data_IF_489647246693
#
_entry.id   IF_489647246693
#
_cell.length_a   1.000
_cell.length_b   1.000
_cell.length_c   1.000
_cell.angle_alpha   90.00
_cell.angle_beta   90.00
_cell.angle_gamma   90.00
#
_symmetry.space_group_name_H-M   'P 1'
#
loop_
_entity.id
_entity.type
_entity.pdbx_description
1 polymer ?
#
# COMPACT_ATOMS: atom_id res chain seq x y z
N UNK A 1 2.05 22.21 5.47
CA UNK A 1 2.79 21.84 4.49
C UNK A 1 2.13 20.66 4.16
N UNK A 2 1.96 20.44 2.33
CA UNK A 2 1.41 19.36 2.14
C UNK A 2 2.64 18.45 0.80
N UNK A 3 2.99 17.30 1.46
CA UNK A 3 4.03 16.56 1.37
C UNK A 3 3.70 15.33 0.78
N UNK A 4 4.25 14.49 -0.03
CA UNK A 4 4.16 13.23 -0.75
C UNK A 4 5.04 12.69 -0.02
N UNK A 5 5.03 11.23 0.88
CA UNK A 5 5.86 10.80 1.03
C UNK A 5 7.33 10.52 0.71
N UNK A 6 7.58 10.27 -0.83
CA UNK A 6 9.40 10.27 -0.76
C UNK A 6 9.67 11.53 -0.58
N UNK A 7 9.14 12.77 -0.77
CA UNK A 7 9.58 14.15 -0.14
C UNK A 7 9.46 14.12 1.03
N UNK A 8 9.23 13.55 2.01
CA UNK A 8 9.13 13.85 3.53
C UNK A 8 9.97 12.46 3.59
N UNK A 9 10.57 11.77 3.09
CA UNK A 9 12.04 11.08 3.01
C UNK A 9 13.51 11.18 2.26
N UNK A 10 13.36 12.34 1.21
CA UNK A 10 14.20 12.97 0.79
C UNK A 10 14.91 14.29 1.55
N UNK A 11 13.83 15.18 1.96
CA UNK A 11 14.14 16.14 3.01
C UNK A 11 15.06 15.48 4.01
N UNK A 12 14.44 14.36 4.89
CA UNK A 12 14.73 13.88 5.92
C UNK A 12 16.28 13.09 5.49
N UNK A 13 16.18 12.86 4.54
CA UNK A 13 17.88 12.36 4.25
C UNK A 13 18.87 13.39 3.76
N UNK A 14 18.72 14.32 3.12
CA UNK A 14 18.90 15.69 2.86
C UNK A 14 19.63 16.03 4.11
N UNK A 15 18.90 16.37 5.46
CA UNK A 15 19.02 17.11 6.79
C UNK A 15 20.63 15.66 7.52
N UNK A 16 20.19 14.77 7.18
CA UNK A 16 20.92 13.35 7.89
C UNK A 16 22.16 13.57 7.02
N UNK A 17 22.72 13.47 5.71
CA UNK A 17 23.85 13.87 4.90
C UNK A 17 24.42 15.76 5.10
N UNK A 18 23.64 16.66 5.96
CA UNK A 18 24.13 17.72 6.27
C UNK A 18 24.12 18.57 4.88
N UNK A 19 23.78 18.75 3.86
CA UNK A 19 23.09 19.02 2.61
C UNK A 19 22.14 19.99 3.07
N UNK A 20 20.89 20.06 3.75
CA UNK A 20 20.22 20.99 4.55
C UNK A 20 20.39 21.22 5.77
N UNK A 21 20.96 22.15 6.65
CA UNK A 21 20.97 23.02 7.90
C UNK A 21 19.70 23.38 8.23
N UNK A 22 19.22 22.98 8.91
CA UNK A 22 17.62 23.55 9.53
C UNK A 22 17.50 24.88 10.40
N UNK A 23 18.42 25.42 10.60
CA UNK A 23 19.14 27.00 11.29
C UNK A 23 19.13 28.25 10.11
N UNK A 24 19.34 27.29 8.91
CA UNK A 24 18.99 27.96 7.89
C UNK A 24 17.63 28.63 7.19
N UNK A 25 16.61 27.97 8.13
CA UNK A 25 15.36 28.27 7.49
C UNK A 25 14.37 28.80 8.68
N UNK A 26 13.47 29.62 8.32
CA UNK A 26 12.42 30.39 9.43
C UNK A 26 11.62 29.56 9.65
N UNK A 27 11.24 27.97 10.06
CA UNK A 27 10.57 26.98 10.63
C UNK A 27 9.08 27.28 11.14
N UNK A 28 9.49 28.49 12.40
CA UNK A 28 8.80 28.32 13.59
C UNK A 28 7.41 28.37 13.29
N UNK A 29 6.47 28.56 12.04
CA UNK A 29 5.21 28.51 11.55
C UNK A 29 5.04 27.72 11.11
N UNK A 30 5.84 26.39 10.75
CA UNK A 30 5.62 25.39 10.41
C UNK A 30 5.00 24.20 11.33
N UNK A 31 3.34 23.71 11.77
CA UNK A 31 3.53 23.26 12.71
C UNK A 31 2.48 21.84 12.16
N UNK A 32 2.36 21.97 11.10
CA UNK A 32 1.55 20.83 10.65
C UNK A 32 2.52 20.17 8.76
N UNK A 33 2.29 19.15 8.99
CA UNK A 33 2.59 18.05 7.90
C UNK A 33 1.68 17.67 7.60
N UNK A 34 0.81 17.84 6.44
CA UNK A 34 -0.12 17.03 5.99
C UNK A 34 0.69 16.38 4.66
N UNK A 35 0.70 14.78 4.53
CA UNK A 35 1.12 13.88 4.20
C UNK A 35 0.57 12.47 3.48
N UNK A 36 0.21 12.30 2.04
CA UNK A 36 -0.08 11.33 1.85
C UNK A 36 -0.42 10.88 0.35
N UNK A 37 -1.51 10.67 -0.62
CA UNK A 37 -1.27 10.30 -1.62
C UNK A 37 -0.54 8.74 -1.75
N UNK A 38 -0.33 8.25 -0.98
CA UNK A 38 0.53 6.54 -0.83
C UNK A 38 0.33 6.49 0.73
N UNK A 39 0.44 5.16 0.87
CA UNK A 39 0.47 5.03 2.52
C UNK A 39 1.67 5.28 3.36
N UNK A 40 1.59 5.88 4.05
CA UNK A 40 2.58 6.77 5.22
C UNK A 40 3.16 5.76 6.17
N UNK A 41 4.54 5.25 5.84
CA UNK A 41 5.03 4.21 6.62
C UNK A 41 5.52 4.64 8.48
N UNK A 42 5.38 4.00 8.82
CA UNK A 42 5.21 4.50 10.52
C UNK A 42 6.39 4.86 11.03
N UNK A 43 7.84 3.92 10.11
CA UNK A 43 8.93 4.58 10.67
C UNK A 43 9.26 6.18 10.15
N UNK A 44 8.79 5.99 8.51
CA UNK A 44 9.00 7.83 8.69
C UNK A 44 8.30 8.62 9.22
N UNK A 45 7.18 8.50 9.94
CA UNK A 45 6.70 9.71 11.20
C UNK A 45 7.11 9.75 12.15
N UNK A 46 8.11 8.55 12.82
CA UNK A 46 9.07 8.51 13.92
C UNK A 46 10.47 9.18 13.28
N UNK A 47 10.55 9.15 12.20
CA UNK A 47 11.87 9.57 11.85
C UNK A 47 11.38 11.41 11.80
N UNK A 48 10.43 11.77 11.39
CA UNK A 48 9.79 13.27 11.25
C UNK A 48 9.88 13.78 12.55
N UNK A 49 9.12 13.04 13.31
CA UNK A 49 8.93 13.87 14.67
C UNK A 49 10.41 13.37 15.49
N UNK A 50 11.20 12.77 15.15
CA UNK A 50 12.07 13.11 15.86
C UNK A 50 13.72 14.28 15.34
N UNK A 51 13.29 14.65 13.94
CA UNK A 51 13.95 16.07 13.42
C UNK A 51 13.02 17.06 13.69
N UNK A 52 11.48 16.96 13.52
CA UNK A 52 10.59 17.91 14.13
C UNK A 52 9.72 17.39 15.16
N UNK A 53 10.34 18.01 16.43
CA UNK A 53 9.54 17.14 17.98
C UNK A 53 8.02 18.08 17.65
N UNK A 54 8.00 19.50 17.32
CA UNK A 54 7.01 20.44 17.78
C UNK A 54 5.38 20.09 16.17
N UNK A 55 6.59 19.07 14.99
CA UNK A 55 5.37 19.35 14.22
C UNK A 55 4.11 18.06 14.41
N UNK A 56 3.03 18.48 13.98
CA UNK A 56 2.06 17.56 13.95
C UNK A 56 1.68 17.25 12.14
N UNK A 57 1.59 15.95 12.39
CA UNK A 57 0.98 14.97 11.36
C UNK A 57 -0.32 14.85 10.76
N UNK A 58 -0.98 14.79 9.59
CA UNK A 58 -1.97 14.38 9.67
C UNK A 58 -2.23 13.37 8.47
N UNK A 59 -3.27 12.81 8.28
CA UNK A 59 -3.33 12.22 6.70
C UNK A 59 -4.58 12.19 6.19
N UNK A 60 -4.77 12.13 4.53
CA UNK A 60 -6.07 11.59 4.59
C UNK A 60 -6.31 10.12 3.33
N UNK A 61 -7.25 9.93 3.07
CA UNK A 61 -8.07 8.60 1.95
C UNK A 61 -8.71 8.97 1.23
N UNK A 62 -8.65 8.81 0.21
CA UNK A 62 -9.61 9.39 -0.67
C UNK A 62 -9.40 8.81 -2.10
N UNK A 63 -10.17 9.11 -3.23
CA UNK A 63 -10.05 8.42 -4.61
C UNK A 63 -10.74 9.32 -5.47
N UNK A 64 -10.23 9.54 -6.57
CA UNK A 64 -11.41 10.39 -7.76
C UNK A 64 -12.91 10.12 -7.23
N UNK A 65 -13.14 9.12 -7.29
CA UNK A 65 -14.69 8.59 -6.94
C UNK A 65 -15.15 8.85 -6.07
N UNK A 66 -14.38 9.25 -5.16
CA UNK A 66 -15.26 10.24 -4.04
C UNK A 66 -15.16 11.34 -3.71
N UNK A 67 -14.38 12.29 -4.84
CA UNK A 67 -13.71 13.50 -5.19
C UNK A 67 -13.19 14.43 -3.73
N UNK A 68 -12.72 13.48 -2.91
CA UNK A 68 -11.59 13.69 -1.78
C UNK A 68 -11.95 13.03 -0.56
N UNK A 69 -11.32 13.32 0.55
CA UNK A 69 -11.14 12.10 1.56
C UNK A 69 -12.31 11.86 2.42
N UNK A 70 -12.58 9.99 1.99
CA UNK A 70 -13.67 10.10 2.35
C UNK A 70 -13.41 9.08 3.91
N UNK A 71 -11.79 9.63 4.53
CA UNK A 71 -11.38 8.94 5.42
C UNK A 71 -10.20 10.59 6.02
N UNK A 72 -10.13 10.56 7.65
CA UNK A 72 -8.73 11.25 7.91
C UNK A 72 -8.15 10.94 8.98
N UNK A 73 -7.01 11.09 9.19
CA UNK A 73 -6.13 10.71 10.17
C UNK A 73 -5.47 12.08 11.06
N UNK A 74 -6.28 12.39 12.02
CA UNK A 74 -5.56 14.19 12.81
C UNK A 74 -4.46 13.33 13.63
N UNK A 75 -3.35 13.30 13.27
CA UNK A 75 -2.36 12.46 13.92
C UNK A 75 -1.91 13.57 15.24
N UNK A 76 -2.48 14.49 15.40
CA UNK A 76 -2.40 15.39 16.60
C UNK A 76 -2.84 14.42 18.24
N UNK A 77 -3.71 14.11 17.62
CA UNK A 77 -4.38 13.25 18.95
C UNK A 77 -4.39 11.67 18.87
N UNK A 78 -3.64 10.95 17.57
CA UNK A 78 -3.81 9.86 17.59
C UNK A 78 -1.99 9.37 16.75
N UNK A 79 -1.85 9.94 17.47
CA UNK A 79 -0.22 9.58 17.18
C UNK A 79 0.32 7.70 16.88
N UNK A 80 -0.45 7.74 18.32
CA UNK A 80 -0.29 5.99 18.40
C UNK A 80 -0.48 5.04 17.28
N UNK A 81 -1.37 5.84 16.59
CA UNK A 81 -2.41 4.85 15.49
C UNK A 81 -1.68 5.14 14.37
N UNK A 82 -0.47 5.78 13.91
CA UNK A 82 0.02 5.94 12.66
C UNK A 82 0.22 4.29 11.76
N UNK A 83 -0.29 4.65 10.64
CA UNK A 83 -0.28 3.86 9.67
C UNK A 83 -1.96 3.85 9.08
N UNK A 84 -2.75 4.18 10.10
CA UNK A 84 -3.97 4.16 10.05
C UNK A 84 -3.97 5.15 9.05
N UNK A 85 -5.32 5.14 7.78
CA UNK A 85 -6.05 6.34 6.87
C UNK A 85 -7.49 7.15 8.15
N UNK A 86 -7.24 6.50 9.22
CA UNK A 86 -7.89 7.45 10.18
C UNK A 86 -9.25 6.62 10.23
N UNK A 87 -10.38 7.80 10.24
CA UNK A 87 -11.99 7.32 10.75
C UNK A 87 -12.19 8.25 9.69
N UNK A 88 -13.64 7.67 9.61
CA UNK A 88 -14.76 8.31 8.77
C UNK A 88 -14.21 10.17 8.68
N UNK A 89 -14.45 11.23 7.47
CA UNK A 89 -14.58 12.38 7.52
C UNK A 89 -15.26 13.51 7.84
N UNK A 90 -15.63 14.21 7.94
CA UNK A 90 -17.04 15.17 8.32
C UNK A 90 -17.85 15.16 7.04
N UNK A 91 -19.12 14.35 7.52
CA UNK A 91 -20.10 14.38 6.54
C UNK A 91 -20.00 12.66 5.65
N UNK A 92 -18.87 11.96 5.88
CA UNK A 92 -18.77 10.92 5.81
C UNK A 92 -19.15 9.63 6.57
N UNK A 93 -19.00 8.00 5.86
CA UNK A 93 -19.65 7.42 6.24
C UNK A 93 -18.69 6.22 6.06
N UNK A 94 -18.19 5.55 6.69
CA UNK A 94 -17.51 4.04 6.06
C UNK A 94 -17.82 2.92 6.76
N UNK A 95 -17.55 1.76 5.84
CA UNK A 95 -17.58 0.34 6.27
C UNK A 95 -16.93 -0.50 5.66
N UNK A 96 -16.61 -1.72 6.63
CA UNK A 96 -15.55 -2.38 5.96
C UNK A 96 -16.79 -3.94 5.40
N UNK A 97 -16.66 -4.30 4.20
CA UNK A 97 -17.93 -4.94 4.04
C UNK A 97 -17.13 -6.32 3.19
N UNK A 98 -17.79 -7.60 3.19
CA UNK A 98 -17.54 -9.14 2.75
C UNK A 98 -17.23 -9.24 1.00
N UNK A 99 -17.28 -10.19 0.46
CA UNK A 99 -17.19 -10.40 -0.76
C UNK A 99 -17.97 -9.99 -1.48
N UNK A 100 -19.50 -10.15 -1.51
CA UNK A 100 -20.66 -9.77 -1.60
C UNK A 100 -20.77 -7.99 -1.67
N UNK A 101 -19.65 -7.26 -1.12
CA UNK A 101 -19.79 -5.49 -1.81
C UNK A 101 -20.79 -5.11 -0.40
N UNK A 102 -21.74 -5.62 -0.03
CA UNK A 102 -22.50 -4.98 0.97
C UNK A 102 -22.61 -5.08 2.49
N UNK A 103 -22.42 -6.98 2.70
CA UNK A 103 -22.61 -6.95 4.11
C UNK A 103 -20.95 -6.57 4.89
N UNK A 104 -21.11 -5.57 5.89
CA UNK A 104 -20.01 -5.60 6.76
C UNK A 104 -19.40 -7.22 7.60
N UNK A 105 -18.24 -6.83 7.82
CA UNK A 105 -17.45 -7.62 8.29
C UNK A 105 -17.21 -7.69 9.75
N UNK A 106 -17.21 -8.54 10.69
CA UNK A 106 -17.08 -8.53 11.93
C UNK A 106 -15.58 -7.81 12.19
N UNK A 107 -16.06 -6.68 13.79
CA UNK A 107 -14.45 -6.07 14.15
C UNK A 107 -13.00 -6.91 13.73
N UNK A 108 -12.45 -6.27 13.44
CA UNK A 108 -11.03 -7.19 12.86
C UNK A 108 -10.79 -8.13 11.93
N UNK A 109 -12.08 -8.11 11.36
CA UNK A 109 -11.91 -8.95 9.49
C UNK A 109 -11.67 -8.02 8.45
N UNK A 110 -10.61 -8.59 7.84
CA UNK A 110 -10.47 -7.61 6.56
C UNK A 110 -11.79 -8.30 5.59
N UNK A 111 -11.55 -6.70 4.77
CA UNK A 111 -12.78 -6.83 3.99
C UNK A 111 -12.60 -5.59 2.95
N UNK A 112 -13.33 -5.48 2.21
CA UNK A 112 -13.24 -4.42 1.37
C UNK A 112 -13.74 -2.78 1.87
N UNK A 113 -13.14 -2.04 1.54
CA UNK A 113 -13.59 -0.71 2.11
C UNK A 113 -14.53 0.33 1.74
N UNK A 114 -15.45 0.37 1.84
CA UNK A 114 -16.71 1.20 1.20
C UNK A 114 -16.74 2.41 1.54
N UNK A 115 -17.08 3.50 1.02
CA UNK A 115 -17.19 4.95 1.67
C UNK A 115 -18.77 5.54 1.33
N UNK A 116 -19.49 6.57 1.81
CA UNK A 116 -21.00 6.93 1.58
C UNK A 116 -20.24 8.25 2.02
N UNK A 117 -20.93 9.44 1.58
CA UNK A 117 -20.88 10.83 1.51
C UNK A 117 -20.81 11.31 0.03
N UNK A 118 -20.82 13.00 0.59
CA UNK A 118 -21.53 14.08 -0.19
C UNK A 118 -20.57 14.02 -2.19
N UNK A 119 -18.99 13.38 -1.54
CA UNK A 119 -17.96 13.31 -3.02
C UNK A 119 -18.28 12.20 -3.39
N UNK A 120 -19.21 11.32 -2.75
CA UNK A 120 -19.09 10.14 -4.10
C UNK A 120 -19.98 10.40 -5.31
N UNK A 121 -18.99 9.80 -6.08
CA UNK A 121 -19.55 10.32 -7.88
C UNK A 121 -20.43 9.73 -8.11
N UNK A 122 -21.29 10.46 -9.41
CA UNK A 122 -22.77 9.90 -9.87
C UNK A 122 -22.63 8.09 -10.32
N UNK A 123 -21.79 8.19 -11.20
CA UNK A 123 -21.04 7.36 -12.19
C UNK A 123 -19.90 7.25 -13.02
N UNK A 124 -19.11 6.25 -13.78
CA UNK A 124 -18.06 6.35 -14.56
C UNK A 124 -18.90 6.92 -15.79
N UNK A 125 -18.44 7.92 -16.74
CA UNK A 125 -18.71 8.26 -18.09
C UNK A 125 -19.34 7.46 -18.99
N UNK A 126 -20.73 6.88 -19.13
CA UNK A 126 -20.62 6.21 -20.66
C UNK A 126 -20.02 4.46 -20.58
N UNK A 127 -20.42 4.46 -18.90
CA UNK A 127 -19.85 2.90 -17.82
C UNK A 127 -20.66 2.37 -17.20
N UNK A 128 -21.60 2.03 -17.58
CA UNK A 128 -22.95 1.86 -16.71
C UNK A 128 -22.53 -0.06 -15.43
N UNK A 129 -21.58 -0.33 -16.50
CA UNK A 129 -21.27 -1.73 -16.32
C UNK A 129 -20.44 -1.16 -14.84
N UNK A 130 -19.41 -0.77 -15.01
CA UNK A 130 -17.82 -0.83 -14.24
C UNK A 130 -18.69 0.10 -13.09
N UNK A 131 -20.08 1.32 -13.27
CA UNK A 131 -20.40 1.69 -12.14
C UNK A 131 -21.16 0.83 -11.35
N UNK A 132 -21.91 -0.07 -11.79
CA UNK A 132 -22.34 -1.03 -10.99
C UNK A 132 -21.66 -1.75 -10.18
N UNK A 133 -20.40 -2.50 -10.72
CA UNK A 133 -19.39 -3.01 -9.84
C UNK A 133 -18.90 -3.06 -8.86
N UNK A 134 -19.00 -0.95 -8.35
CA UNK A 134 -18.60 -0.44 -7.21
C UNK A 134 -19.61 -0.23 -6.61
N UNK A 135 -20.71 0.45 -7.12
CA UNK A 135 -21.96 0.59 -6.36
C UNK A 135 -23.16 -0.47 -5.71
N UNK A 136 -22.61 -1.25 -5.81
CA UNK A 136 -23.84 -2.59 -5.35
C UNK A 136 -25.11 -2.11 -4.48
N UNK A 137 -24.51 -0.97 -3.76
CA UNK A 137 -26.14 -0.46 -2.54
C UNK A 137 -25.78 1.37 -2.64
N UNK A 138 -26.98 1.72 -2.82
CA UNK A 138 -27.39 2.79 -3.17
C UNK A 138 -26.04 3.85 -2.45
N UNK A 139 -25.58 4.74 -2.54
CA UNK A 139 -24.47 6.03 -2.28
C UNK A 139 -23.78 5.41 -1.26
N UNK A 140 -23.06 4.19 -1.55
CA UNK A 140 -22.30 3.22 -1.22
C UNK A 140 -20.98 3.28 -2.43
N UNK A 141 -19.89 3.60 -2.49
CA UNK A 141 -18.81 3.15 -2.93
C UNK A 141 -17.77 2.16 -2.57
N UNK A 142 -17.75 0.91 -3.12
CA UNK A 142 -16.48 -0.11 -3.28
C UNK A 142 -15.46 1.02 -3.45
N UNK A 143 -14.30 0.35 -2.85
CA UNK A 143 -13.04 1.31 -3.28
C UNK A 143 -12.16 0.77 -3.77
N UNK A 144 -12.16 -1.02 -3.87
CA UNK A 144 -11.10 -1.35 -4.59
C UNK A 144 -10.00 -1.61 -3.54
N UNK A 145 -9.81 -0.93 -2.29
CA UNK A 145 -9.12 -1.58 -1.49
C UNK A 145 -9.62 -1.97 -0.12
N UNK A 146 -8.45 -2.95 0.29
CA UNK A 146 -8.79 -4.29 1.40
C UNK A 146 -8.61 -3.52 2.63
N UNK A 147 -9.32 -3.57 3.81
CA UNK A 147 -9.11 -2.60 5.11
C UNK A 147 -9.54 -3.37 6.39
N UNK A 148 -8.67 -3.05 7.78
CA UNK A 148 -8.99 -3.96 8.40
C UNK A 148 -9.73 -2.79 9.58
N UNK A 149 -10.38 -2.74 10.92
CA UNK A 149 -10.60 -2.05 11.96
C UNK A 149 -10.30 -2.57 12.94
N UNK A 150 -9.04 -1.73 13.41
CA UNK A 150 -8.56 -2.10 14.93
C UNK A 150 -8.79 0.03 15.58
N UNK A 151 -9.50 -0.89 17.13
CA UNK A 151 -9.71 0.42 17.97
C UNK A 151 -10.32 1.71 17.06
N UNK A 152 -11.31 1.26 16.16
CA UNK A 152 -11.44 2.35 15.84
C UNK A 152 -11.02 2.94 14.87
N UNK A 153 -9.43 2.83 14.39
CA UNK A 153 -8.89 3.26 13.29
C UNK A 153 -9.13 2.45 12.12
N UNK A 154 -8.95 2.42 11.00
CA UNK A 154 -9.08 1.73 9.49
C UNK A 154 -7.59 2.07 9.26
N UNK A 155 -7.12 0.78 8.83
CA UNK A 155 -5.88 0.46 8.07
C UNK A 155 -5.73 -0.19 6.66
N UNK A 156 -5.19 0.48 5.71
CA UNK A 156 -5.63 -0.12 4.43
C UNK A 156 -4.43 -1.67 4.90
N UNK A 157 -4.89 -2.63 4.28
CA UNK A 157 -4.12 -3.90 3.98
C UNK A 157 -3.59 -4.21 2.55
N UNK A 158 -4.48 -4.08 1.42
CA UNK A 158 -3.78 -4.40 0.32
C UNK A 158 -4.81 -3.56 -0.92
N UNK A 159 -4.80 -3.84 -1.82
CA UNK A 159 -5.82 -3.61 -3.01
C UNK A 159 -6.67 -4.85 -3.16
N UNK A 160 -7.74 -5.23 -3.28
CA UNK A 160 -8.75 -6.01 -3.60
C UNK A 160 -8.29 -6.94 -4.83
N UNK A 161 -7.72 -6.02 -5.82
CA UNK A 161 -6.99 -6.87 -6.96
C UNK A 161 -5.87 -7.14 -7.31
N UNK A 162 -5.13 -7.29 -5.85
CA UNK A 162 -3.80 -7.72 -5.58
C UNK A 162 -3.66 -8.70 -5.04
N UNK A 163 -4.65 -9.20 -3.53
CA UNK A 163 -4.75 -10.31 -3.35
C UNK A 163 -4.69 -11.65 -3.81
N UNK A 164 -3.43 -11.96 -3.13
CA UNK A 164 -3.12 -13.48 -4.19
C UNK A 164 -4.21 -14.53 -2.77
N UNK A 165 -4.70 -15.36 -3.67
CA UNK A 165 -5.75 -16.52 -3.50
C UNK A 165 -4.70 -17.67 -3.41
N UNK A 166 -4.33 -17.95 -2.47
CA UNK A 166 -3.35 -19.75 -2.48
C UNK A 166 -3.65 -20.22 -1.39
N UNK A 167 -4.65 -22.03 -2.41
CA UNK A 167 -4.52 -22.95 -1.00
C UNK A 167 -6.37 -22.35 -0.08
N UNK A 168 -6.95 -21.52 -1.11
CA UNK A 168 -7.94 -20.89 -0.16
C UNK A 168 -7.76 -19.66 1.07
N UNK A 169 -6.08 -19.45 0.98
CA UNK A 169 -6.03 -18.52 2.19
C UNK A 169 -6.06 -17.03 1.21
N UNK A 170 -6.26 -16.03 1.52
CA UNK A 170 -6.07 -14.94 1.17
C UNK A 170 -4.32 -14.31 1.40
N UNK A 171 -3.84 -14.02 0.95
CA UNK A 171 -2.42 -13.19 0.86
C UNK A 171 -2.31 -12.12 0.78
N UNK A 172 -2.01 -10.96 1.21
CA UNK A 172 -1.85 -9.61 1.07
C UNK A 172 -0.68 -8.86 0.92
N UNK A 173 -0.26 -9.00 -0.27
CA UNK A 173 0.94 -8.57 -0.98
C UNK A 173 2.14 -7.64 -0.03
N UNK A 174 1.19 -6.33 0.34
CA UNK A 174 2.07 -5.26 1.21
C UNK A 174 2.71 -5.75 2.28
N UNK A 175 1.80 -6.30 2.87
CA UNK A 175 2.69 -7.59 4.30
C UNK A 175 3.80 -8.16 3.95
N UNK A 176 3.64 -8.49 2.75
CA UNK A 176 5.20 -9.85 2.60
C UNK A 176 5.69 -8.38 2.37
N UNK A 177 6.18 -7.46 1.22
CA UNK A 177 6.73 -6.58 0.63
C UNK A 177 7.01 -5.56 1.43
N UNK A 178 6.82 -4.89 3.03
CA UNK A 178 7.09 -4.46 3.95
C UNK A 178 7.76 -5.07 4.93
N UNK A 179 7.65 -6.77 5.53
CA UNK A 179 8.49 -7.56 6.10
C UNK A 179 9.92 -8.05 5.18
N UNK A 180 9.78 -7.90 3.49
CA UNK A 180 10.79 -8.06 3.20
C UNK A 180 11.65 -6.52 3.05
N UNK A 181 11.02 -5.93 2.84
CA UNK A 181 11.83 -4.63 2.62
C UNK A 181 12.33 -4.14 3.94
N UNK A 182 12.43 -5.03 4.95
CA UNK A 182 13.07 -4.54 6.26
C UNK A 182 14.49 -5.12 6.02
N UNK A 183 14.56 -6.57 5.21
CA UNK A 183 16.14 -6.79 4.76
C UNK A 183 17.20 -5.69 4.40
N UNK A 184 18.47 -5.32 4.80
CA UNK A 184 19.03 -4.59 4.90
C UNK A 184 19.96 -4.68 3.28
N UNK A 185 19.87 -5.26 2.55
CA UNK A 185 20.19 -6.01 1.20
C UNK A 185 19.23 -5.57 0.08
N UNK A 186 17.86 -5.24 0.77
CA UNK A 186 16.85 -5.44 -0.48
C UNK A 186 16.80 -3.56 -0.77
N UNK A 187 16.92 -3.15 -2.05
CA UNK A 187 16.53 -1.76 -2.38
C UNK A 187 15.02 -1.83 -2.41
N UNK A 188 14.08 -2.67 -3.27
CA UNK A 188 12.72 -2.50 -3.48
C UNK A 188 12.36 -3.42 -3.41
N UNK A 189 10.85 -4.27 -3.41
CA UNK A 189 10.40 -5.32 -3.75
C UNK A 189 8.69 -5.53 -3.88
N UNK A 190 8.56 -5.92 -5.04
CA UNK A 190 6.97 -5.99 -5.48
C UNK A 190 6.61 -7.23 -5.10
N UNK A 191 5.44 -8.01 -4.63
CA UNK A 191 4.64 -9.34 -4.75
C UNK A 191 3.76 -9.21 -5.34
N UNK A 192 3.75 -10.51 -5.90
CA UNK A 192 2.18 -10.72 -7.19
C UNK A 192 1.76 -12.02 -7.05
N UNK A 193 1.07 -12.39 -7.38
CA UNK A 193 0.34 -13.85 -7.72
C UNK A 193 0.67 -14.43 -8.92
N UNK A 194 1.22 -15.40 -9.10
CA UNK A 194 1.46 -16.28 -10.04
C UNK A 194 0.39 -17.42 -10.12
N UNK A 195 0.47 -17.82 -10.96
CA UNK A 195 -0.56 -19.30 -11.41
C UNK A 195 -0.18 -20.44 -10.76
N UNK A 196 -0.80 -21.25 -10.00
CA UNK A 196 -0.24 -22.32 -9.70
C UNK A 196 -1.07 -23.65 -9.76
N UNK A 197 -0.96 -24.43 -10.54
CA UNK A 197 -1.73 -26.30 -10.69
C UNK A 197 -2.15 -26.56 -9.68
N UNK A 198 -2.25 -26.53 -8.05
CA UNK A 198 -2.37 -26.96 -7.07
C UNK A 198 -2.95 -26.03 -5.93
N UNK A 199 -2.49 -24.81 -5.94
CA UNK A 199 -3.22 -23.89 -5.30
C UNK A 199 -3.87 -22.74 -5.82
N UNK A 200 -4.27 -22.91 -7.01
CA UNK A 200 -4.27 -21.48 -7.74
C UNK A 200 -3.75 -20.61 -7.74
N UNK A 201 -3.20 -19.77 -6.95
CA UNK A 201 -2.38 -18.55 -6.64
C UNK A 201 -1.09 -19.32 -5.82
N UNK A 202 0.35 -18.80 -6.43
CA UNK A 202 1.31 -18.50 -5.35
C UNK A 202 1.95 -17.21 -5.13
N UNK A 203 2.38 -17.16 -3.89
CA UNK A 203 3.64 -15.67 -3.88
C UNK A 203 4.49 -15.45 -4.60
N UNK A 204 4.63 -14.56 -5.15
CA UNK A 204 6.23 -14.34 -5.83
C UNK A 204 6.80 -13.41 -5.40
N UNK A 205 7.86 -12.89 -4.92
CA UNK A 205 9.13 -11.63 -4.55
C UNK A 205 9.43 -11.41 -5.86
N UNK A 206 9.45 -10.32 -6.76
CA UNK A 206 10.45 -9.56 -7.26
C UNK A 206 11.08 -8.86 -6.35
N UNK A 207 12.76 -9.07 -6.54
CA UNK A 207 13.45 -8.30 -5.20
C UNK A 207 14.58 -7.31 -6.24
N UNK A 208 14.64 -6.06 -5.73
CA UNK A 208 15.76 -5.33 -6.69
C UNK A 208 16.96 -5.46 -5.29
N UNK A 209 17.73 -5.36 -5.59
CA UNK A 209 19.07 -5.54 -4.20
C UNK A 209 19.94 -3.96 -4.32
N UNK A 210 20.07 -4.05 -3.74
CA UNK A 210 21.10 -2.60 -3.21
C UNK A 210 22.15 -2.48 -3.97
N UNK A 211 22.23 -1.59 -4.71
CA UNK A 211 24.15 -1.61 -5.41
C UNK A 211 25.21 -2.11 -4.60
N UNK A 212 26.18 -2.82 -5.35
CA UNK A 212 27.45 -3.28 -4.40
C UNK A 212 27.28 -4.69 -3.21
N UNK A 213 25.84 -4.55 -3.30
CA UNK A 213 25.04 -5.83 -2.35
C UNK A 213 24.89 -7.16 -3.34
N UNK A 214 24.70 -8.76 -2.61
CA UNK A 214 24.51 -9.35 -3.00
C UNK A 214 23.29 -10.55 -2.29
N UNK A 215 22.51 -10.86 -2.15
CA UNK A 215 21.08 -11.50 -2.19
C UNK A 215 20.92 -12.68 -2.31
N UNK A 216 21.18 -13.94 -2.21
CA UNK A 216 20.73 -15.42 -2.71
C UNK A 216 19.69 -15.29 -2.97
N UNK A 217 19.18 -16.45 -2.99
CA UNK A 217 17.51 -17.51 -3.27
C UNK A 217 17.94 -18.00 -1.37
N UNK A 218 19.00 -18.56 -1.25
CA UNK A 218 18.46 -18.75 -0.06
C UNK A 218 18.83 -18.29 1.42
N UNK A 219 19.34 -17.08 1.37
CA UNK A 219 19.78 -15.93 2.14
C UNK A 219 18.07 -15.65 2.22
N UNK A 220 17.48 -15.27 1.29
CA UNK A 220 15.65 -14.81 1.06
C UNK A 220 15.46 -15.39 1.78
N UNK A 221 14.76 -16.49 1.81
CA UNK A 221 14.10 -17.60 1.75
C UNK A 221 14.39 -18.25 3.52
N UNK A 222 15.65 -17.67 3.98
CA UNK A 222 16.55 -17.74 5.07
C UNK A 222 15.81 -16.75 6.24
N UNK A 223 15.79 -15.37 5.55
CA UNK A 223 15.04 -14.22 6.14
C UNK A 223 13.56 -14.66 5.95
N UNK A 224 13.10 -15.03 5.46
CA UNK A 224 11.39 -15.32 5.19
C UNK A 224 10.98 -16.10 6.05
N UNK A 225 11.80 -16.97 6.84
CA UNK A 225 11.52 -18.11 7.45
C UNK A 225 10.17 -17.50 9.17
N UNK A 226 10.57 -16.27 9.48
CA UNK A 226 10.28 -15.14 10.84
C UNK A 226 8.80 -15.17 9.87
N UNK A 227 8.36 -14.77 8.54
CA UNK A 227 6.86 -14.66 8.33
C UNK A 227 6.16 -16.09 8.97
N UNK A 228 5.20 -16.16 8.74
CA UNK A 228 4.03 -17.39 8.95
C UNK A 228 4.05 -18.01 7.55
N UNK A 229 3.78 -19.51 7.72
CA UNK A 229 4.39 -20.40 6.38
C UNK A 229 3.50 -20.20 5.69
N UNK A 230 2.41 -19.75 5.55
CA UNK A 230 1.40 -19.36 4.66
C UNK A 230 1.91 -18.37 3.39
N UNK A 231 2.49 -17.48 4.19
CA UNK A 231 2.97 -15.82 3.62
C UNK A 231 4.20 -15.78 3.18
N UNK A 232 4.99 -16.75 3.47
CA UNK A 232 6.16 -16.92 2.68
C UNK A 232 6.38 -16.90 1.13
N UNK A 233 6.78 -15.97 0.52
CA UNK A 233 7.30 -16.42 -0.93
C UNK A 233 6.95 -17.41 -1.30
N UNK A 234 6.74 -18.44 -2.23
CA UNK A 234 7.17 -19.69 -3.13
C UNK A 234 8.44 -19.66 -4.38
N UNK A 235 8.62 -17.71 -4.24
CA UNK A 235 9.49 -17.89 -5.89
C UNK A 235 10.06 -16.51 -5.66
N UNK A 236 11.06 -16.48 -5.60
CA UNK A 236 11.98 -14.67 -5.45
C UNK A 236 12.56 -14.63 -7.12
N UNK A 237 12.29 -13.57 -7.52
CA UNK A 237 12.87 -13.09 -8.94
C UNK A 237 13.53 -12.29 -8.61
N UNK A 238 15.13 -11.84 -8.82
CA UNK A 238 15.85 -10.62 -8.55
C UNK A 238 15.93 -10.09 -10.12
N UNK A 239 14.96 -8.87 -9.93
CA UNK A 239 14.69 -8.17 -10.65
C UNK A 239 14.77 -6.91 -10.46
N UNK A 240 14.71 -5.67 -11.49
CA UNK A 240 14.25 -4.35 -10.93
C UNK A 240 13.08 -4.19 -10.64
N UNK A 241 11.93 -3.46 -10.09
CA UNK A 241 11.10 -3.33 -9.49
C UNK A 241 10.21 -1.93 -10.32
N UNK A 242 9.46 -2.20 -11.42
CA UNK A 242 9.25 -1.15 -11.77
C UNK A 242 7.96 0.19 -11.73
N UNK A 243 8.63 0.66 -11.87
CA UNK A 243 7.61 2.17 -10.89
C UNK A 243 7.07 3.32 -11.80
N UNK A 244 5.36 3.38 -11.84
CA UNK A 244 5.29 4.42 -12.84
C UNK A 244 5.72 5.83 -12.53
N UNK A 245 5.74 7.14 -13.10
CA UNK A 245 6.29 8.22 -13.15
C UNK A 245 5.63 9.37 -11.57
N UNK A 246 4.72 8.67 -10.83
CA UNK A 246 4.37 8.99 -9.61
C UNK A 246 5.19 8.13 -8.46
N UNK A 247 5.91 7.32 -8.64
CA UNK A 247 6.15 6.03 -8.02
C UNK A 247 5.72 5.03 -7.55
N UNK A 248 4.73 4.83 -7.95
CA UNK A 248 3.75 4.00 -7.45
C UNK A 248 4.40 2.15 -8.56
N UNK A 249 4.31 0.98 -7.98
CA UNK A 249 4.75 -0.01 -8.06
C UNK A 249 3.80 -0.83 -9.23
N UNK A 250 4.50 -0.69 -10.52
CA UNK A 250 3.30 -1.39 -11.62
C UNK A 250 3.34 -2.75 -11.57
N UNK A 251 2.49 -3.54 -10.38
CA UNK A 251 2.19 -4.74 -10.45
C UNK A 251 1.83 -5.43 -11.57
N UNK A 252 0.95 -4.61 -12.35
CA UNK A 252 -0.07 -5.46 -14.10
C UNK A 252 1.59 -5.53 -14.61
N UNK A 253 2.21 -4.45 -14.50
CA UNK A 253 3.44 -5.43 -15.63
C UNK A 253 4.00 -6.30 -15.54
N UNK A 254 4.33 -6.45 -13.77
CA UNK A 254 5.42 -7.97 -13.56
C UNK A 254 4.46 -8.64 -13.76
N UNK A 255 2.89 -8.80 -13.30
CA UNK A 255 2.16 -10.25 -13.88
C UNK A 255 1.64 -10.25 -15.37
N UNK A 256 2.35 -9.37 -15.85
CA UNK A 256 2.41 -9.47 -17.17
C UNK A 256 4.13 -10.48 -17.87
N UNK A 257 4.85 -9.77 -17.04
CA UNK A 257 6.29 -9.91 -17.58
C UNK A 257 6.64 -11.91 -16.81
N UNK A 258 6.10 -12.08 -15.54
CA UNK A 258 6.29 -12.68 -15.51
C UNK A 258 5.24 -14.13 -14.64
N UNK A 259 4.12 -13.76 -15.39
CA UNK A 259 3.00 -14.76 -15.66
C UNK A 259 2.81 -15.49 -16.42
N UNK A 260 1.99 -16.45 -16.60
CA UNK A 260 2.12 -18.00 -17.60
C UNK A 260 2.35 -17.13 -18.73
N UNK A 261 2.03 -16.32 -19.44
CA UNK A 261 2.65 -15.81 -21.16
C UNK A 261 4.07 -15.45 -20.81
N UNK A 262 4.18 -14.82 -20.01
CA UNK A 262 5.86 -14.41 -20.08
C UNK A 262 7.11 -15.58 -19.60
N UNK A 263 6.29 -16.52 -18.76
CA UNK A 263 7.31 -18.07 -18.66
C UNK A 263 7.33 -18.42 -19.84
N UNK A 264 6.46 -18.67 -20.52
CA UNK A 264 6.66 -19.34 -21.78
C UNK A 264 7.75 -18.36 -22.67
N UNK A 265 7.36 -17.43 -23.03
CA UNK A 265 7.89 -16.50 -23.46
C UNK A 265 9.65 -16.24 -23.63
N UNK A 266 9.95 -16.47 -22.05
CA UNK A 266 10.87 -16.33 -21.68
C UNK A 266 11.52 -17.96 -21.99
N UNK A 267 11.17 -18.97 -21.90
CA UNK A 267 11.72 -20.02 -22.22
C UNK A 267 11.85 -20.17 -23.79
N UNK A 268 11.49 -19.54 -24.39
CA UNK A 268 11.28 -19.87 -26.27
C UNK A 268 12.47 -18.46 -26.51
N UNK A 269 12.75 -18.01 -25.28
CA UNK A 269 14.09 -16.55 -25.86
C UNK A 269 13.49 -15.66 -26.89
N UNK A 270 12.13 -15.12 -26.49
CA UNK A 270 11.42 -14.43 -27.26
C UNK A 270 11.59 -12.87 -26.22
N UNK A 271 12.91 -12.12 -26.26
CA UNK A 271 12.57 -11.28 -25.77
C UNK A 271 11.40 -9.73 -26.08
N UNK A 272 10.58 -9.80 -25.42
CA UNK A 272 10.06 -8.48 -25.94
C UNK A 272 10.43 -7.31 -25.36
#
# INVERSE_FOLDING_TARGET
>A
MWLLVPWAQDILDAIERGDVKLEDYKLDQWRLMHIGAQPVPPALIKRWKAVFPHHDYDTNYGLSESTGPGAVHLGIENIDHVGAIGVAGFGWETKIVGSDGITPVKPGEVGELALKGPGVMKEYYHNPEATAEIMKEPGWLLTGDMAEERDGFIYLVDRAKDVIITGGENLYPVQIEDFVRANPKVKDVAVIGLPDARLGEIAAAIVSVKEGMTLTEQEFNDFCLDLPRYKRPRKVIFAEVPRNPTGKIEKPKLRKMYGAAGLVAQQNGITA
#
